data_IF_261658165203
#
_entry.id   IF_261658165203
#
_cell.length_a   1.000
_cell.length_b   1.000
_cell.length_c   1.000
_cell.angle_alpha   90.00
_cell.angle_beta   90.00
_cell.angle_gamma   90.00
#
_symmetry.space_group_name_H-M   'P 1'
#
loop_
_entity.id
_entity.type
_entity.pdbx_description
1 polymer ?
#
# COMPACT_ATOMS: atom_id res chain seq x y z
N UNK A 1 -21.54 52.58 -51.28
CA UNK A 1 -20.98 52.41 -52.77
C UNK A 1 -20.88 51.01 -52.20
N UNK A 2 -21.81 49.99 -53.20
CA UNK A 2 -21.67 49.96 -54.62
C UNK A 2 -20.59 48.85 -54.81
N UNK A 3 -20.42 47.42 -55.57
CA UNK A 3 -21.73 46.81 -56.10
C UNK A 3 -21.29 45.92 -56.75
N UNK A 4 -22.12 44.77 -56.35
CA UNK A 4 -22.51 43.33 -57.11
C UNK A 4 -21.92 43.22 -58.82
N UNK A 5 -21.99 41.96 -58.56
CA UNK A 5 -22.29 41.10 -59.84
C UNK A 5 -22.27 39.10 -59.58
N UNK A 6 -23.24 38.77 -59.74
CA UNK A 6 -24.09 38.08 -60.68
C UNK A 6 -23.14 37.49 -61.74
N UNK A 7 -23.63 36.30 -62.17
CA UNK A 7 -24.40 35.15 -63.46
C UNK A 7 -23.32 34.14 -63.44
N UNK A 8 -24.38 33.56 -63.19
CA UNK A 8 -25.15 32.22 -64.17
C UNK A 8 -25.28 31.47 -65.11
N UNK A 9 -24.78 30.14 -65.50
CA UNK A 9 -25.26 29.45 -66.60
C UNK A 9 -25.19 28.10 -66.79
N UNK A 10 -26.33 27.27 -66.46
CA UNK A 10 -26.60 26.20 -67.56
C UNK A 10 -25.06 25.40 -67.76
N UNK A 11 -25.44 23.87 -67.50
CA UNK A 11 -26.72 22.96 -67.92
C UNK A 11 -26.10 21.73 -68.95
N UNK A 12 -26.16 20.48 -68.87
CA UNK A 12 -26.42 19.74 -69.56
C UNK A 12 -26.37 18.19 -68.59
N UNK A 13 -27.57 17.43 -69.40
CA UNK A 13 -28.01 16.03 -68.77
C UNK A 13 -27.66 15.18 -69.65
N UNK A 14 -27.12 14.53 -69.38
CA UNK A 14 -27.56 12.67 -69.86
C UNK A 14 -26.19 11.69 -70.36
N UNK A 15 -26.20 10.52 -69.97
CA UNK A 15 -27.09 9.56 -69.21
C UNK A 15 -25.90 8.09 -68.92
N UNK A 16 -26.45 7.27 -67.80
CA UNK A 16 -26.67 6.36 -67.55
C UNK A 16 -25.63 5.26 -68.21
N UNK A 17 -24.72 4.43 -67.25
CA UNK A 17 -24.51 2.89 -67.93
C UNK A 17 -24.21 2.24 -66.59
N UNK A 18 -25.82 1.35 -66.43
CA UNK A 18 -25.12 0.51 -65.30
C UNK A 18 -25.09 -0.61 -65.91
N UNK A 19 -23.47 -1.10 -65.36
CA UNK A 19 -22.96 -2.53 -64.70
C UNK A 19 -21.62 -2.18 -63.87
N UNK A 20 -21.90 -3.13 -62.98
CA UNK A 20 -20.96 -4.08 -62.25
C UNK A 20 -21.08 -3.28 -60.55
N UNK A 21 -22.29 -4.34 -60.09
CA UNK A 21 -22.47 -4.18 -58.75
C UNK A 21 -22.70 -5.74 -58.71
N UNK A 22 -21.40 -6.74 -58.81
CA UNK A 22 -21.97 -7.84 -58.54
C UNK A 22 -19.91 -8.62 -57.85
N UNK A 23 -18.84 -7.73 -57.89
CA UNK A 23 -17.94 -8.32 -57.64
C UNK A 23 -17.26 -8.05 -55.91
N UNK A 24 -18.20 -6.78 -55.65
CA UNK A 24 -17.55 -6.24 -54.37
C UNK A 24 -18.07 -7.06 -52.96
N UNK A 25 -18.85 -7.88 -52.79
CA UNK A 25 -19.31 -8.50 -51.65
C UNK A 25 -18.71 -9.66 -51.24
N UNK A 26 -17.88 -10.37 -51.69
CA UNK A 26 -16.96 -11.32 -51.54
C UNK A 26 -15.24 -11.04 -50.74
N UNK A 27 -14.84 -9.74 -50.72
CA UNK A 27 -13.64 -9.05 -50.32
C UNK A 27 -14.33 -8.48 -48.94
N UNK A 28 -15.26 -7.87 -48.54
CA UNK A 28 -15.74 -7.14 -47.78
C UNK A 28 -15.96 -8.27 -46.53
N UNK A 29 -15.97 -9.29 -46.63
CA UNK A 29 -16.25 -10.71 -46.00
C UNK A 29 -15.18 -10.86 -45.37
N UNK A 30 -13.90 -11.17 -46.16
CA UNK A 30 -12.98 -11.62 -45.48
C UNK A 30 -11.80 -10.59 -44.62
N UNK A 31 -12.15 -9.41 -45.02
CA UNK A 31 -11.21 -8.63 -44.31
C UNK A 31 -11.50 -8.02 -42.61
N UNK A 32 -13.73 -8.40 -42.92
CA UNK A 32 -13.96 -8.44 -41.48
C UNK A 32 -13.59 -9.64 -40.70
N UNK A 33 -13.17 -11.15 -41.11
CA UNK A 33 -12.89 -11.79 -40.25
C UNK A 33 -11.73 -11.83 -39.90
N UNK A 34 -10.65 -10.94 -40.28
CA UNK A 34 -9.32 -10.90 -40.12
C UNK A 34 -8.94 -10.38 -38.84
N UNK A 35 -9.75 -8.92 -39.11
CA UNK A 35 -10.46 -7.86 -37.57
C UNK A 35 -11.13 -8.26 -36.74
N UNK A 36 -11.48 -9.33 -36.50
CA UNK A 36 -11.73 -9.78 -35.65
C UNK A 36 -10.86 -10.60 -34.74
N UNK A 37 -9.90 -11.27 -35.14
CA UNK A 37 -8.69 -11.91 -33.98
C UNK A 37 -7.57 -11.38 -33.25
N UNK A 38 -7.54 -10.06 -34.50
CA UNK A 38 -6.29 -8.90 -33.40
C UNK A 38 -6.71 -8.29 -32.28
N UNK A 39 -8.21 -8.30 -31.90
CA UNK A 39 -8.65 -7.49 -30.61
C UNK A 39 -8.58 -7.92 -29.43
N UNK A 40 -8.43 -9.49 -29.42
CA UNK A 40 -7.71 -10.47 -27.98
C UNK A 40 -6.89 -10.13 -27.33
N UNK A 41 -5.32 -9.87 -28.42
CA UNK A 41 -4.43 -9.52 -27.61
C UNK A 41 -3.87 -8.26 -26.94
N UNK A 42 -4.68 -7.36 -26.46
CA UNK A 42 -4.36 -6.85 -25.62
C UNK A 42 -4.76 -6.70 -23.99
N UNK A 43 -5.04 -7.86 -23.91
CA UNK A 43 -5.22 -7.77 -21.53
C UNK A 43 -4.45 -7.52 -21.47
N UNK A 44 -5.04 -6.21 -20.39
CA UNK A 44 -3.85 -5.54 -19.36
C UNK A 44 -4.22 -6.68 -18.56
N UNK A 45 -3.44 -7.53 -18.49
CA UNK A 45 -3.09 -8.53 -17.12
C UNK A 45 -2.16 -7.97 -16.42
N UNK A 46 -2.93 -7.11 -15.42
CA UNK A 46 -2.26 -7.21 -14.02
C UNK A 46 -1.80 -8.25 -13.90
N UNK A 47 -0.40 -8.36 -13.48
CA UNK A 47 0.08 -9.10 -12.86
C UNK A 47 0.17 -9.43 -12.23
N UNK A 48 -0.72 -8.92 -11.34
CA UNK A 48 -1.24 -9.45 -9.53
C UNK A 48 -2.88 -10.61 -10.10
N UNK A 49 -3.37 -10.33 -10.87
CA UNK A 49 -4.47 -10.45 -11.36
C UNK A 49 -4.27 -12.07 -11.74
N UNK A 50 -3.50 -12.66 -11.96
CA UNK A 50 -2.54 -13.92 -12.75
C UNK A 50 -2.68 -14.93 -11.10
N UNK A 51 -3.54 -15.85 -11.33
CA UNK A 51 -3.50 -16.82 -10.28
C UNK A 51 -1.97 -17.39 -10.32
N UNK A 52 -1.51 -17.36 -9.04
CA UNK A 52 -0.18 -18.03 -9.08
C UNK A 52 -0.09 -19.00 -8.56
N UNK A 53 0.98 -19.78 -8.66
CA UNK A 53 1.41 -21.71 -8.51
C UNK A 53 1.62 -21.47 -6.95
N UNK A 54 0.79 -22.19 -6.40
CA UNK A 54 0.56 -22.51 -4.94
C UNK A 54 1.79 -23.51 -4.92
N UNK A 55 2.09 -24.29 -5.87
CA UNK A 55 2.77 -25.99 -5.85
C UNK A 55 4.05 -25.28 -5.92
N UNK A 56 4.50 -23.97 -6.73
CA UNK A 56 5.60 -24.14 -6.86
C UNK A 56 6.67 -24.22 -5.79
N UNK A 57 7.90 -24.11 -5.61
CA UNK A 57 9.03 -24.47 -4.42
C UNK A 57 9.72 -22.47 -4.59
N UNK A 58 9.18 -21.81 -5.27
CA UNK A 58 9.70 -20.53 -5.40
C UNK A 58 8.47 -19.89 -3.77
N UNK A 59 9.28 -19.06 -2.90
CA UNK A 59 8.30 -17.68 -2.38
C UNK A 59 8.64 -16.96 -3.06
N UNK A 60 7.31 -15.93 -2.98
CA UNK A 60 7.62 -14.74 -3.84
C UNK A 60 6.74 -13.88 -2.88
N UNK A 61 8.14 -12.97 -2.45
CA UNK A 61 7.87 -12.09 -1.38
C UNK A 61 7.61 -10.95 -1.97
N UNK A 62 6.18 -10.47 -1.47
CA UNK A 62 5.68 -9.33 -1.68
C UNK A 62 5.83 -7.83 -0.68
N UNK A 63 5.88 -6.50 -0.99
CA UNK A 63 5.47 -5.52 -0.21
C UNK A 63 4.77 -4.87 -0.16
N UNK A 64 3.96 -3.58 1.10
CA UNK A 64 3.20 -2.71 0.25
C UNK A 64 4.21 -1.64 -0.09
N UNK A 65 3.45 -0.18 -0.53
CA UNK A 65 3.88 0.62 -1.19
C UNK A 65 4.87 1.87 -0.49
N UNK A 66 5.32 1.50 0.65
CA UNK A 66 6.07 2.64 1.56
C UNK A 66 7.67 1.73 1.60
N UNK A 67 8.30 2.95 1.91
CA UNK A 67 9.66 2.36 2.34
C UNK A 67 10.13 0.83 3.33
N UNK A 68 9.37 1.08 4.08
CA UNK A 68 9.61 0.20 5.22
C UNK A 68 9.46 -0.82 5.12
N UNK A 69 8.44 -1.03 4.32
CA UNK A 69 7.18 -2.43 3.92
C UNK A 69 8.50 -3.87 2.63
N UNK A 70 8.99 -2.20 2.14
CA UNK A 70 9.87 -2.53 0.82
C UNK A 70 11.22 -3.27 1.87
N UNK A 71 11.64 -2.22 2.85
CA UNK A 71 13.19 -2.76 3.68
C UNK A 71 13.12 -3.73 4.40
N UNK A 72 11.88 -4.66 5.34
CA UNK A 72 11.56 -5.33 5.64
C UNK A 72 10.93 -6.67 4.67
N UNK A 73 10.92 -6.23 3.52
CA UNK A 73 10.67 -7.67 2.30
C UNK A 73 11.92 -7.75 2.10
N UNK A 74 12.43 -7.03 2.12
CA UNK A 74 14.44 -6.98 1.61
C UNK A 74 15.13 -7.98 2.59
N UNK A 75 14.99 -7.27 3.91
CA UNK A 75 15.62 -8.61 4.79
C UNK A 75 14.88 -9.64 4.87
N UNK A 76 13.46 -10.10 4.61
CA UNK A 76 12.96 -11.46 4.63
C UNK A 76 13.32 -11.90 3.41
N UNK A 77 13.50 -11.56 2.21
CA UNK A 77 14.32 -11.89 0.56
C UNK A 77 15.84 -12.45 0.92
N UNK A 78 16.51 -11.40 1.62
CA UNK A 78 18.09 -12.20 1.77
C UNK A 78 18.10 -12.91 2.84
N UNK A 79 17.77 -13.08 3.52
CA UNK A 79 17.68 -13.95 4.73
C UNK A 79 17.46 -15.20 4.22
N UNK A 80 16.05 -15.54 3.45
CA UNK A 80 15.63 -16.99 2.94
C UNK A 80 16.39 -16.93 2.00
N UNK A 81 16.98 -16.46 1.00
CA UNK A 81 18.29 -17.06 0.11
C UNK A 81 19.42 -17.35 0.82
N UNK A 82 19.83 -17.17 2.18
CA UNK A 82 21.28 -17.11 2.43
C UNK A 82 20.93 -18.71 3.23
N UNK A 83 19.64 -18.74 3.64
CA UNK A 83 19.06 -20.40 4.03
C UNK A 83 18.68 -21.49 2.87
N UNK A 84 18.82 -20.90 1.57
CA UNK A 84 18.66 -22.02 1.07
C UNK A 84 17.44 -21.95 0.00
N UNK A 85 16.40 -21.22 0.09
CA UNK A 85 15.15 -20.95 -0.24
C UNK A 85 15.15 -19.94 -1.52
N UNK A 86 14.28 -20.68 -2.43
CA UNK A 86 14.44 -19.97 -4.08
C UNK A 86 13.69 -18.61 -3.96
N UNK A 87 13.61 -17.93 -3.74
CA UNK A 87 13.38 -16.37 -3.59
C UNK A 87 12.89 -14.87 -4.79
N UNK A 88 11.86 -15.20 -5.24
CA UNK A 88 11.99 -14.44 -6.29
C UNK A 88 10.67 -12.87 -5.46
N UNK A 89 10.60 -11.82 -5.97
CA UNK A 89 10.17 -10.30 -5.48
C UNK A 89 9.18 -9.71 -6.76
N UNK A 90 7.96 -9.00 -5.45
CA UNK A 90 7.14 -8.47 -6.07
C UNK A 90 6.69 -7.31 -5.28
N UNK A 91 7.86 -6.07 -5.22
CA UNK A 91 7.40 -4.83 -4.24
C UNK A 91 6.63 -3.72 -4.74
N UNK A 92 6.06 -3.33 -4.00
CA UNK A 92 5.46 -1.67 -4.07
C UNK A 92 3.81 -2.15 -4.70
N UNK A 93 3.06 -3.38 -4.13
CA UNK A 93 2.38 -3.84 -4.84
C UNK A 93 1.13 -2.56 -4.80
N UNK A 94 0.78 -1.87 -3.28
CA UNK A 94 -0.45 -1.12 -3.12
C UNK A 94 0.03 -1.37 -1.94
N UNK A 95 -1.60 -0.95 -1.48
CA UNK A 95 -2.25 -0.94 -0.06
C UNK A 95 -3.11 -2.91 0.34
N UNK A 96 -3.31 -2.53 1.38
CA UNK A 96 -3.68 -4.25 1.90
C UNK A 96 -5.16 -4.85 1.15
N UNK A 97 -5.90 -3.91 0.01
CA UNK A 97 -6.78 -4.27 -0.76
C UNK A 97 -6.17 -4.76 -1.51
N UNK A 98 -4.93 -4.50 -2.56
CA UNK A 98 -4.54 -5.00 -3.62
C UNK A 98 -3.40 -6.40 -2.57
N UNK A 99 -3.06 -6.48 -2.05
CA UNK A 99 -1.93 -7.33 -1.75
C UNK A 99 -2.20 -8.84 -1.45
N UNK A 100 -3.49 -8.62 -0.19
CA UNK A 100 -4.07 -9.67 0.67
C UNK A 100 -4.82 -11.09 -0.70
N UNK A 101 -5.65 -10.40 -1.43
CA UNK A 101 -5.98 -11.25 -2.50
C UNK A 101 -4.84 -11.67 -3.51
N UNK A 102 -3.96 -10.88 -3.31
CA UNK A 102 -2.46 -11.62 -4.43
C UNK A 102 -2.05 -13.08 -3.58
N UNK A 103 -1.98 -12.55 -2.66
CA UNK A 103 -1.66 -13.27 -1.20
C UNK A 103 -2.65 -14.56 -1.21
N UNK A 104 -3.84 -14.83 -0.89
CA UNK A 104 -4.79 -15.63 -0.72
C UNK A 104 -4.25 -16.51 -2.66
N UNK A 105 -4.02 -15.76 -3.40
CA UNK A 105 -4.26 -16.61 -4.75
C UNK A 105 -2.53 -17.05 -5.00
N UNK A 106 -1.80 -17.10 -3.97
CA UNK A 106 -0.57 -17.26 -4.86
C UNK A 106 0.38 -16.80 -5.76
N UNK A 107 -0.36 -15.23 -5.76
CA UNK A 107 0.75 -14.28 -6.87
C UNK A 107 1.98 -13.82 -5.80
N UNK A 108 1.73 -13.65 -4.89
CA UNK A 108 3.19 -13.39 -3.83
C UNK A 108 2.56 -14.53 -2.74
N UNK A 109 4.17 -15.18 -1.96
CA UNK A 109 3.85 -15.73 -1.14
C UNK A 109 4.06 -15.47 0.45
N UNK A 110 4.37 -14.79 0.50
CA UNK A 110 5.00 -14.04 1.81
C UNK A 110 4.79 -12.24 1.79
N UNK A 111 4.71 -11.70 2.57
CA UNK A 111 4.70 -10.21 2.97
C UNK A 111 4.74 -9.56 4.37
N UNK A 112 5.82 -8.42 4.74
CA UNK A 112 5.44 -8.33 6.15
C UNK A 112 4.31 -7.39 6.24
N UNK A 113 3.56 -7.23 7.32
CA UNK A 113 2.67 -6.79 8.06
C UNK A 113 2.48 -6.58 9.15
N UNK A 114 1.59 -5.94 9.42
CA UNK A 114 0.95 -5.38 10.81
C UNK A 114 -0.21 -6.06 11.79
N UNK A 115 0.06 -6.06 13.14
CA UNK A 115 -0.50 -6.98 13.41
C UNK A 115 -2.21 -6.87 13.73
N UNK A 116 -2.23 -5.12 13.80
CA UNK A 116 -3.94 -4.23 14.46
C UNK A 116 -4.30 -4.14 13.22
N UNK A 117 -3.69 -3.71 11.95
CA UNK A 117 -4.44 -3.14 11.15
C UNK A 117 -4.73 -4.20 9.87
N UNK A 118 -3.99 -5.61 10.21
CA UNK A 118 -4.48 -6.79 9.51
C UNK A 118 -5.81 -7.28 10.40
N UNK A 119 -5.41 -7.60 11.16
CA UNK A 119 -6.73 -7.93 12.35
C UNK A 119 -8.01 -6.94 11.75
N UNK A 120 -7.45 -5.81 11.62
CA UNK A 120 -9.26 -5.31 11.55
C UNK A 120 -9.20 -4.76 9.71
N UNK A 121 -8.67 -5.51 9.16
CA UNK A 121 -9.04 -5.93 7.73
C UNK A 121 -9.86 -7.27 7.31
N UNK A 122 -9.30 -7.68 8.41
CA UNK A 122 -9.46 -9.62 8.49
C UNK A 122 -10.97 -9.44 8.87
N UNK A 123 -11.27 -9.02 10.21
CA UNK A 123 -12.48 -8.41 11.01
C UNK A 123 -12.64 -6.70 11.61
N UNK A 124 -13.53 -6.40 10.62
CA UNK A 124 -14.32 -5.34 10.83
C UNK A 124 -14.74 -4.58 11.90
N UNK A 125 -15.41 -5.80 12.60
CA UNK A 125 -15.92 -5.50 14.20
C UNK A 125 -14.52 -6.12 15.34
N UNK A 126 -13.51 -6.36 14.96
CA UNK A 126 -12.45 -6.04 15.97
C UNK A 126 -12.15 -4.99 17.01
N UNK A 127 -11.89 -5.56 18.17
CA UNK A 127 -12.17 -4.00 19.65
C UNK A 127 -10.82 -4.64 20.17
N UNK A 128 -9.88 -5.29 20.05
CA UNK A 128 -8.62 -5.81 20.26
C UNK A 128 -7.84 -4.92 19.74
N UNK A 129 -6.85 -3.37 21.11
CA UNK A 129 -6.29 -2.67 20.77
C UNK A 129 -4.53 -2.82 21.34
N UNK A 130 -4.71 -4.10 22.75
CA UNK A 130 -3.72 -4.77 23.30
C UNK A 130 -2.70 -5.66 22.41
N UNK A 131 -1.47 -5.75 22.41
CA UNK A 131 -0.97 -6.64 21.47
C UNK A 131 -0.66 -7.99 21.91
N UNK A 132 -1.34 -9.03 23.13
CA UNK A 132 -1.68 -9.90 23.58
C UNK A 132 -2.96 -10.36 22.75
N UNK A 133 -4.00 -9.42 23.22
CA UNK A 133 -4.98 -9.15 22.71
C UNK A 133 -5.58 -9.41 21.08
N UNK A 134 -4.59 -8.32 20.16
CA UNK A 134 -4.55 -7.91 18.76
C UNK A 134 -4.01 -9.85 18.44
N UNK A 135 -3.06 -10.01 18.54
CA UNK A 135 -2.56 -11.33 18.03
C UNK A 135 -3.46 -12.58 18.87
N UNK A 136 -3.96 -12.74 19.82
CA UNK A 136 -4.65 -13.70 19.78
C UNK A 136 -6.24 -13.47 18.74
N UNK A 137 -6.49 -12.45 18.46
CA UNK A 137 -7.88 -12.35 17.68
C UNK A 137 -7.34 -12.60 16.18
N UNK A 138 -5.76 -12.15 15.84
CA UNK A 138 -5.67 -11.68 14.59
C UNK A 138 -5.63 -13.31 14.24
N UNK A 139 -5.21 -14.36 15.19
CA UNK A 139 -4.69 -15.66 14.74
C UNK A 139 -6.18 -16.69 14.12
N UNK A 140 -6.97 -16.01 15.59
CA UNK A 140 -8.20 -16.32 15.31
C UNK A 140 -9.11 -16.26 13.35
N UNK A 141 -8.82 -14.50 13.00
CA UNK A 141 -9.14 -14.11 11.91
C UNK A 141 -8.47 -14.39 10.73
N UNK A 142 -7.48 -15.11 10.97
CA UNK A 142 -6.68 -15.61 9.59
C UNK A 142 -7.07 -16.64 8.55
N UNK A 143 -8.18 -17.12 9.45
CA UNK A 143 -9.09 -18.76 8.30
C UNK A 143 -7.64 -19.63 8.07
N UNK A 144 -8.39 -20.12 6.89
CA UNK A 144 -7.70 -21.44 6.24
C UNK A 144 -6.29 -20.91 5.37
N UNK A 145 -6.36 -19.64 4.55
CA UNK A 145 -5.75 -19.31 3.17
C UNK A 145 -4.50 -19.05 4.19
N UNK A 146 -4.55 -18.15 5.13
CA UNK A 146 -3.18 -17.12 5.41
C UNK A 146 -2.72 -18.05 7.24
N UNK A 147 -1.78 -17.41 7.21
CA UNK A 147 -1.03 -18.13 8.34
C UNK A 147 0.40 -16.79 8.34
N UNK A 148 0.66 -17.04 10.14
CA UNK A 148 1.70 -15.89 10.28
C UNK A 148 2.48 -16.65 10.86
N UNK A 149 4.05 -16.13 11.08
CA UNK A 149 5.31 -16.57 11.85
C UNK A 149 5.24 -15.69 13.10
N UNK A 150 6.21 -15.91 14.00
CA UNK A 150 5.86 -14.94 15.08
C UNK A 150 5.88 -13.50 14.89
N UNK A 151 5.47 -12.72 15.42
CA UNK A 151 5.49 -11.26 15.54
C UNK A 151 6.51 -10.37 16.26
N UNK A 152 7.09 -9.91 15.48
CA UNK A 152 8.39 -8.73 15.86
C UNK A 152 8.00 -8.17 17.42
N UNK A 153 8.81 -7.58 18.05
CA UNK A 153 8.66 -7.13 19.42
C UNK A 153 8.69 -5.38 18.40
N UNK A 154 9.28 -4.84 17.56
CA UNK A 154 8.74 -4.13 16.62
C UNK A 154 7.23 -3.44 16.63
N UNK A 155 7.18 -2.05 16.54
CA UNK A 155 5.77 -1.78 16.17
C UNK A 155 5.79 -0.73 15.73
N UNK A 156 5.17 -0.22 14.40
CA UNK A 156 4.67 0.68 13.83
C UNK A 156 3.57 1.02 13.65
N UNK A 157 3.14 2.16 13.98
CA UNK A 157 1.55 2.56 13.98
C UNK A 157 1.23 3.48 13.38
N UNK A 158 0.30 4.06 12.75
CA UNK A 158 -0.51 4.90 12.51
C UNK A 158 -0.80 6.02 13.67
N UNK A 159 -0.53 6.90 13.02
CA UNK A 159 -0.65 8.25 14.33
C UNK A 159 -1.21 9.80 13.32
N UNK A 160 -1.97 10.32 14.32
CA UNK A 160 -2.34 11.58 13.89
C UNK A 160 -0.87 12.60 14.15
N UNK A 161 -0.58 13.17 13.24
CA UNK A 161 0.48 14.02 13.29
C UNK A 161 -0.04 15.59 12.79
N UNK A 162 0.66 16.60 13.86
CA UNK A 162 0.80 17.91 13.35
C UNK A 162 1.66 18.73 12.90
N UNK A 163 2.19 19.66 12.43
CA UNK A 163 3.15 20.90 12.70
C UNK A 163 3.37 21.05 14.21
N UNK A 164 4.63 21.93 14.96
CA UNK A 164 4.71 22.06 16.01
C UNK A 164 3.53 23.36 16.11
N UNK A 165 3.59 23.81 15.13
CA UNK A 165 3.47 25.54 14.67
C UNK A 165 1.40 25.53 14.73
N UNK A 166 1.23 24.39 14.49
CA UNK A 166 -0.29 23.83 14.75
C UNK A 166 -0.58 23.39 16.03
N UNK A 167 0.27 22.38 16.83
CA UNK A 167 -0.27 21.88 18.44
C UNK A 167 0.05 23.22 19.12
N UNK A 168 0.69 24.16 19.14
CA UNK A 168 1.16 25.57 19.99
C UNK A 168 -0.17 26.04 19.67
N UNK A 169 -0.33 26.67 18.31
CA UNK A 169 -1.89 27.06 18.15
C UNK A 169 -3.19 27.17 18.50
N UNK A 170 -3.39 25.85 18.68
CA UNK A 170 -4.39 24.70 19.19
C UNK A 170 -4.03 24.12 21.21
N UNK A 171 -2.89 24.41 21.00
CA UNK A 171 -2.82 23.99 22.56
C UNK A 171 -2.70 21.99 22.50
N UNK A 172 -2.40 21.32 21.47
CA UNK A 172 -2.44 20.06 21.00
C UNK A 172 -1.33 19.00 21.60
N UNK A 173 -2.23 18.14 22.51
CA UNK A 173 -1.59 17.44 23.24
C UNK A 173 -1.58 15.77 23.06
N UNK A 174 -3.26 15.95 22.60
CA UNK A 174 -4.16 14.52 21.63
C UNK A 174 -4.75 14.19 20.72
N UNK A 175 -5.06 13.37 20.14
CA UNK A 175 -6.19 13.44 19.38
C UNK A 175 -7.43 14.23 19.52
N UNK A 176 -7.68 13.96 20.96
CA UNK A 176 -9.13 14.62 21.61
C UNK A 176 -9.08 16.01 21.68
N UNK A 177 -7.54 17.01 21.68
CA UNK A 177 -7.94 18.52 21.62
C UNK A 177 -7.99 18.71 20.43
N UNK A 178 -7.76 18.15 19.26
CA UNK A 178 -8.12 17.86 17.91
C UNK A 178 -9.36 18.19 17.58
N UNK A 179 -10.60 17.64 17.87
CA UNK A 179 -11.98 17.13 17.60
C UNK A 179 -12.61 18.93 17.66
N UNK A 180 -12.43 20.07 18.51
CA UNK A 180 -12.98 21.02 18.58
C UNK A 180 -13.35 21.66 16.85
N UNK A 181 -12.01 21.65 16.73
CA UNK A 181 -11.22 21.85 15.37
C UNK A 181 -11.77 21.55 14.11
N UNK A 182 -12.36 20.36 14.13
CA UNK A 182 -12.58 19.59 12.87
C UNK A 182 -12.99 20.08 11.75
N UNK A 183 -13.97 21.42 11.89
CA UNK A 183 -14.01 21.87 10.75
C UNK A 183 -13.07 22.87 10.42
N UNK A 184 -11.83 22.93 10.89
CA UNK A 184 -10.62 23.82 9.90
C UNK A 184 -9.50 23.12 9.83
N UNK A 185 -9.64 21.18 9.99
CA UNK A 185 -9.11 20.67 10.09
C UNK A 185 -8.64 19.85 8.36
N UNK A 186 -8.07 19.95 7.45
CA UNK A 186 -7.24 19.40 5.90
C UNK A 186 -6.72 17.85 6.76
N UNK A 187 -7.54 16.95 6.43
CA UNK A 187 -6.30 15.94 6.62
C UNK A 187 -6.18 15.00 5.50
N UNK A 188 -4.49 14.82 5.66
CA UNK A 188 -3.78 14.03 4.30
C UNK A 188 -3.72 12.47 4.64
N UNK A 189 -4.17 11.45 4.30
CA UNK A 189 -4.17 10.05 4.41
C UNK A 189 -3.84 9.00 3.55
N UNK A 190 -3.67 7.81 3.01
CA UNK A 190 -4.00 7.13 2.01
C UNK A 190 -5.74 6.93 1.94
N UNK A 191 -5.87 6.94 0.56
CA UNK A 191 -7.64 7.04 0.24
C UNK A 191 -8.09 5.66 0.92
N UNK A 192 -7.71 4.67 1.52
CA UNK A 192 -8.57 3.71 2.47
C UNK A 192 -8.60 3.71 3.92
N UNK A 193 -7.79 5.06 4.26
CA UNK A 193 -7.96 5.45 5.64
C UNK A 193 -9.29 5.91 5.78
N UNK A 194 -9.99 7.07 4.69
CA UNK A 194 -11.23 7.44 4.52
C UNK A 194 -12.41 5.67 5.22
N UNK A 195 -11.99 4.90 4.66
CA UNK A 195 -13.19 3.53 5.70
C UNK A 195 -12.67 2.76 6.06
N UNK A 196 -10.87 2.50 6.62
CA UNK A 196 -10.85 2.05 7.73
C UNK A 196 -11.31 2.19 9.01
N UNK A 197 -11.55 1.00 9.64
CA UNK A 197 -11.73 0.96 11.12
C UNK A 197 -11.00 2.06 12.26
N UNK A 198 -9.63 1.73 12.21
CA UNK A 198 -9.02 3.01 12.44
C UNK A 198 -8.67 4.07 12.03
N UNK A 199 -9.34 4.52 10.58
CA UNK A 199 -9.41 5.95 9.94
C UNK A 199 -10.08 6.36 10.50
N UNK A 200 -10.64 7.54 9.61
CA UNK A 200 -11.45 8.87 10.18
C UNK A 200 -12.93 7.38 10.95
N UNK A 201 -13.32 6.86 10.42
CA UNK A 201 -14.89 6.62 11.26
C UNK A 201 -14.20 6.09 12.60
N UNK A 202 -12.82 5.87 13.03
CA UNK A 202 -12.58 5.39 14.42
C UNK A 202 -11.90 6.50 14.71
N UNK A 203 -11.97 8.12 14.12
CA UNK A 203 -11.46 8.98 15.06
C UNK A 203 -12.72 9.75 14.84
N UNK A 204 -13.67 9.53 14.30
CA UNK A 204 -15.21 10.57 14.61
C UNK A 204 -15.64 9.56 15.59
N UNK A 205 -15.39 8.00 15.88
CA UNK A 205 -16.32 7.33 16.89
C UNK A 205 -15.89 7.71 18.25
N UNK A 206 -14.46 7.61 18.14
CA UNK A 206 -13.14 7.46 19.63
C UNK A 206 -13.46 9.22 20.02
N UNK A 207 -13.28 9.99 19.22
CA UNK A 207 -12.44 11.20 19.66
C UNK A 207 -13.30 12.65 19.33
N UNK A 208 -14.48 12.30 18.64
CA UNK A 208 -15.59 12.86 17.73
C UNK A 208 -14.84 13.99 16.63
N UNK A 209 -13.62 13.41 16.01
CA UNK A 209 -12.75 14.30 15.26
C UNK A 209 -13.40 13.91 13.88
N UNK A 210 -14.56 15.06 13.43
CA UNK A 210 -15.15 14.72 12.21
C UNK A 210 -14.54 15.46 10.66
N UNK A 211 -13.89 14.78 10.09
CA UNK A 211 -13.27 15.51 8.89
C UNK A 211 -14.22 15.59 7.85
N UNK A 212 -14.45 16.73 7.29
CA UNK A 212 -15.70 16.64 6.18
C UNK A 212 -14.86 16.44 4.62
N UNK A 213 -15.84 15.58 3.89
CA UNK A 213 -15.37 14.51 3.02
C UNK A 213 -14.39 15.75 1.56
N UNK A 214 -14.44 16.91 1.53
CA UNK A 214 -13.35 17.95 0.78
C UNK A 214 -12.72 18.49 1.51
N UNK A 215 -12.50 17.65 2.86
CA UNK A 215 -11.29 18.35 3.71
C UNK A 215 -10.46 17.14 4.05
N UNK A 216 -10.89 15.90 3.22
CA UNK A 216 -9.86 14.70 3.31
C UNK A 216 -9.27 15.08 2.13
N UNK A 217 -7.61 14.88 2.39
CA UNK A 217 -7.25 14.75 0.86
C UNK A 217 -5.98 13.56 0.60
N UNK A 218 -6.61 12.90 -0.01
CA UNK A 218 -5.87 11.44 -0.64
C UNK A 218 -4.45 11.72 -0.97
N UNK A 219 -3.70 11.08 -0.15
CA UNK A 219 -2.33 10.92 -0.39
C UNK A 219 -1.54 9.30 -0.04
N UNK A 220 -1.44 9.02 -1.77
CA UNK A 220 -0.84 7.44 -2.10
C UNK A 220 0.30 7.12 -1.52
N UNK A 221 1.03 7.36 -1.04
CA UNK A 221 2.50 6.98 -0.24
C UNK A 221 2.76 6.34 1.26
N UNK A 222 1.41 6.29 1.87
CA UNK A 222 1.56 5.56 3.48
C UNK A 222 2.17 6.12 4.05
N UNK A 223 2.16 7.79 4.58
CA UNK A 223 2.90 8.29 5.21
C UNK A 223 3.82 8.81 5.48
N UNK A 224 4.44 8.81 3.37
CA UNK A 224 5.58 9.22 3.49
C UNK A 224 5.99 10.67 2.84
N UNK A 225 7.17 10.83 2.25
CA UNK A 225 7.84 11.95 2.28
C UNK A 225 6.50 13.23 1.44
N UNK A 226 5.92 12.13 0.40
CA UNK A 226 4.89 13.35 -0.10
C UNK A 226 3.84 13.91 1.28
N UNK A 227 3.19 12.89 2.00
CA UNK A 227 2.30 13.51 3.23
C UNK A 227 3.17 14.19 3.95
N UNK A 228 4.23 13.85 4.18
CA UNK A 228 4.98 14.82 4.95
C UNK A 228 5.19 16.74 4.56
N UNK A 229 5.55 16.55 3.55
CA UNK A 229 5.87 17.57 2.52
C UNK A 229 4.23 18.34 2.56
N UNK A 230 3.46 17.88 2.16
CA UNK A 230 1.94 18.27 2.19
C UNK A 230 1.78 18.89 3.93
N UNK A 231 1.41 18.32 5.01
CA UNK A 231 1.88 18.84 6.20
C UNK A 231 2.89 19.71 6.33
N UNK A 232 4.14 19.82 6.31
CA UNK A 232 4.94 21.01 6.43
C UNK A 232 4.62 21.89 6.09
N UNK A 233 4.14 21.94 4.54
CA UNK A 233 4.02 23.47 3.30
C UNK A 233 2.39 23.74 4.05
N UNK A 234 1.57 22.91 4.81
CA UNK A 234 0.16 23.55 5.45
C UNK A 234 -0.73 23.25 4.19
N UNK A 235 -0.55 22.29 3.21
CA UNK A 235 -1.52 21.89 2.48
C UNK A 235 -2.29 20.68 3.44
N UNK A 236 -2.28 20.56 3.96
CA UNK A 236 -2.80 19.43 5.52
C UNK A 236 -2.59 20.08 6.65
N UNK A 237 -3.29 19.88 7.86
CA UNK A 237 -3.53 20.81 8.77
C UNK A 237 -2.78 19.47 10.22
N UNK A 238 -3.31 18.42 9.63
CA UNK A 238 -3.01 16.82 10.50
C UNK A 238 -2.75 16.08 9.43
N UNK A 239 -2.11 14.60 9.60
CA UNK A 239 -1.44 13.86 8.88
C UNK A 239 -1.82 12.13 9.50
N UNK A 240 -1.82 11.56 8.72
CA UNK A 240 -1.34 9.97 9.20
C UNK A 240 -0.36 10.27 8.85
N UNK A 241 0.96 9.54 10.14
CA UNK A 241 2.21 8.94 9.27
C UNK A 241 2.67 8.22 10.40
N UNK A 242 3.46 7.09 10.02
CA UNK A 242 3.85 6.12 11.01
C UNK A 242 4.84 6.85 12.04
N UNK A 243 4.52 6.08 13.17
CA UNK A 243 5.36 5.78 14.47
C UNK A 243 6.84 6.17 14.56
N UNK A 244 7.30 5.05 13.54
CA UNK A 244 8.52 4.90 12.91
C UNK A 244 9.31 6.09 12.10
N UNK A 245 8.41 6.75 11.06
CA UNK A 245 8.97 8.00 10.69
C UNK A 245 9.66 8.43 10.89
N UNK A 246 10.92 8.83 10.18
CA UNK A 246 12.24 9.55 11.03
C UNK A 246 11.87 11.50 10.80
N UNK A 247 11.06 11.70 9.78
CA UNK A 247 10.81 12.94 9.49
C UNK A 247 9.92 13.76 10.43
N UNK A 248 9.54 12.79 11.45
CA UNK A 248 8.67 13.10 12.45
C UNK A 248 9.64 14.52 13.54
N UNK A 249 10.97 13.70 14.33
CA UNK A 249 12.44 14.17 14.34
C UNK A 249 12.61 15.00 13.36
N UNK A 250 12.94 15.17 12.56
CA UNK A 250 13.71 16.01 11.73
C UNK A 250 12.67 17.01 11.30
N UNK A 251 11.40 16.93 10.83
CA UNK A 251 10.76 18.24 11.21
C UNK A 251 10.15 18.81 12.00
N UNK A 252 10.73 18.19 12.96
CA UNK A 252 9.88 18.63 14.39
C UNK A 252 8.40 18.80 14.65
N UNK A 253 7.58 17.41 13.99
CA UNK A 253 6.63 17.51 14.15
C UNK A 253 5.52 16.90 15.29
N UNK A 254 4.83 16.65 15.59
CA UNK A 254 3.78 16.24 17.12
C UNK A 254 3.19 15.55 16.54
N UNK A 255 3.73 13.85 17.12
CA UNK A 255 2.53 12.98 17.17
C UNK A 255 1.51 13.71 18.46
N UNK A 256 0.23 13.40 17.94
CA UNK A 256 -0.76 13.92 18.80
C UNK A 256 -1.14 12.15 19.68
N UNK A 257 -1.46 12.10 20.98
CA UNK A 257 -0.91 10.95 21.76
C UNK A 257 -3.17 10.39 21.61
N UNK A 258 -3.01 9.10 21.88
CA UNK A 258 -4.08 8.63 21.55
C UNK A 258 -4.48 7.74 22.73
N UNK A 259 -5.47 8.14 23.64
CA UNK A 259 -5.36 7.48 25.05
C UNK A 259 -6.71 6.31 25.11
N UNK A 260 -7.34 6.57 23.86
CA UNK A 260 -8.23 5.60 23.20
C UNK A 260 -8.27 4.54 22.45
N UNK A 261 -6.73 4.61 22.64
CA UNK A 261 -6.18 3.20 21.10
C UNK A 261 -7.07 3.26 19.81
N UNK A 262 -6.93 4.35 19.58
CA UNK A 262 -7.92 4.51 18.14
C UNK A 262 -7.37 3.17 17.11
N UNK A 263 -5.71 3.44 17.18
CA UNK A 263 -4.88 2.30 16.42
C UNK A 263 -4.34 1.54 17.00
N UNK A 264 -4.47 0.72 17.57
CA UNK A 264 -4.55 -0.86 17.85
C UNK A 264 -2.81 -1.19 17.41
N UNK A 265 -2.47 -1.97 18.93
CA UNK A 265 -0.56 -2.34 18.56
C UNK A 265 -0.24 -3.07 17.17
N UNK A 266 0.50 -2.57 16.72
CA UNK A 266 1.39 -3.03 15.43
C UNK A 266 2.35 -3.42 15.25
N UNK A 267 2.53 -4.67 15.91
CA UNK A 267 3.77 -5.34 15.62
C UNK A 267 3.79 -5.99 14.02
N UNK A 268 5.27 -5.88 13.55
CA UNK A 268 5.65 -6.39 12.36
C UNK A 268 5.64 -7.83 12.60
N UNK A 269 4.72 -8.50 11.50
CA UNK A 269 4.48 -9.68 11.81
C UNK A 269 4.89 -10.30 9.87
N UNK A 270 5.29 -11.46 9.74
CA UNK A 270 5.58 -12.38 8.28
C UNK A 270 4.11 -12.80 7.98
N UNK A 271 3.50 -12.39 7.06
CA UNK A 271 2.39 -12.86 6.67
C UNK A 271 2.56 -13.74 5.59
N UNK A 272 2.00 -14.87 5.44
CA UNK A 272 2.01 -16.29 4.45
C UNK A 272 0.52 -16.31 3.92
N UNK A 273 0.62 -16.66 2.41
CA UNK A 273 -0.33 -17.65 2.07
C UNK A 273 0.25 -19.04 2.65
N UNK A 274 -1.10 -19.87 3.35
CA UNK A 274 -0.91 -20.60 4.27
C UNK A 274 -0.47 -21.98 3.77
N UNK A 275 -0.30 -22.05 2.08
CA UNK A 275 0.20 -23.28 1.21
C UNK A 275 1.58 -23.20 1.27
N UNK A 276 2.35 -22.02 1.75
CA UNK A 276 3.57 -22.00 1.69
C UNK A 276 4.59 -21.58 2.85
N UNK A 277 3.63 -21.64 4.05
CA UNK A 277 4.46 -21.22 4.91
C UNK A 277 5.28 -22.83 5.71
N UNK A 278 6.25 -22.90 5.69
CA UNK A 278 7.07 -24.21 6.11
C UNK A 278 8.01 -24.01 7.63
N UNK A 279 7.52 -24.87 8.28
CA UNK A 279 8.85 -25.13 9.33
C UNK A 279 10.09 -24.35 9.49
N UNK A 280 10.67 -24.66 8.09
CA UNK A 280 12.20 -23.64 7.87
C UNK A 280 12.26 -22.39 7.62
N UNK A 281 10.42 -21.79 6.85
CA UNK A 281 10.63 -20.67 6.41
C UNK A 281 10.32 -19.94 7.76
N UNK A 282 9.56 -20.66 8.90
CA UNK A 282 9.21 -19.65 10.11
C UNK A 282 10.28 -19.82 10.63
N UNK A 283 11.14 -20.64 11.16
CA UNK A 283 12.19 -20.52 11.69
C UNK A 283 13.53 -19.41 11.70
N UNK A 284 13.77 -19.13 10.41
CA UNK A 284 13.97 -18.45 9.17
C UNK A 284 13.56 -17.10 9.98
N UNK A 285 11.66 -16.47 9.61
CA UNK A 285 11.90 -15.72 9.91
C UNK A 285 11.39 -15.35 11.15
N UNK A 286 11.04 -16.03 12.10
CA UNK A 286 11.27 -15.82 13.75
C UNK A 286 12.30 -15.78 14.03
N UNK A 287 13.63 -15.89 13.77
CA UNK A 287 15.33 -15.31 13.90
C UNK A 287 15.03 -13.66 13.70
N UNK A 288 14.67 -13.37 12.38
CA UNK A 288 14.77 -12.01 11.71
C UNK A 288 13.60 -11.59 13.06
N UNK A 289 12.26 -11.45 12.94
CA UNK A 289 11.55 -11.26 14.02
C UNK A 289 12.24 -10.82 15.37
N UNK A 290 12.68 -11.74 16.03
CA UNK A 290 13.35 -11.29 17.05
C UNK A 290 14.33 -10.25 17.60
N UNK A 291 14.53 -10.00 16.33
CA UNK A 291 15.66 -8.94 15.94
C UNK A 291 15.48 -7.43 15.97
N UNK A 292 14.34 -7.41 14.75
CA UNK A 292 13.40 -6.41 14.30
C UNK A 292 12.59 -5.75 16.07
N UNK A 293 13.67 -4.56 16.66
CA UNK A 293 12.85 -4.25 17.42
C UNK A 293 12.24 -2.89 16.38
N UNK A 294 11.51 -1.56 17.61
CA UNK A 294 11.12 -0.54 16.77
C UNK A 294 12.37 0.61 17.06
N UNK A 295 13.14 0.34 17.39
CA UNK A 295 14.79 1.19 17.46
C UNK A 295 15.37 0.79 15.91
N UNK A 296 15.11 -0.53 15.55
CA UNK A 296 15.72 -1.15 14.63
C UNK A 296 15.13 -0.64 13.18
N UNK A 297 13.53 -0.61 13.08
CA UNK A 297 12.34 0.05 12.38
C UNK A 297 12.82 1.34 11.75
N UNK A 298 12.64 2.10 13.26
CA UNK A 298 13.33 3.98 13.22
C UNK A 298 14.70 3.56 12.28
N UNK A 299 15.61 3.08 12.53
CA UNK A 299 17.08 3.33 12.05
C UNK A 299 16.99 2.95 10.68
N UNK A 300 16.49 1.57 10.38
CA UNK A 300 16.27 1.43 8.67
C UNK A 300 15.63 2.53 8.06
N UNK A 301 15.00 2.69 8.76
CA UNK A 301 13.48 4.27 7.60
C UNK A 301 14.68 5.35 7.87
N UNK A 302 15.52 5.74 8.33
CA UNK A 302 16.27 7.14 8.69
C UNK A 302 17.35 6.66 7.58
N UNK A 303 17.99 5.31 7.39
CA UNK A 303 18.84 4.99 6.13
C UNK A 303 17.78 5.14 4.90
N UNK A 304 16.93 4.87 4.49
CA UNK A 304 16.09 4.62 3.28
C UNK A 304 15.35 5.67 3.20
N UNK A 305 14.76 6.60 4.08
CA UNK A 305 13.79 8.07 4.00
C UNK A 305 14.18 9.06 4.53
N UNK A 306 15.70 9.06 5.26
CA UNK A 306 16.26 9.93 6.17
C UNK A 306 16.94 11.26 4.51
N UNK A 307 18.12 11.63 4.79
CA UNK A 307 18.73 12.52 4.02
C UNK A 307 20.10 11.32 3.36
N UNK A 308 20.17 10.12 3.90
CA UNK A 308 21.40 9.29 3.18
C UNK A 308 20.44 8.96 2.11
N UNK A 309 19.33 7.91 2.17
CA UNK A 309 18.41 7.85 0.67
C UNK A 309 19.00 6.37 0.06
N UNK A 310 19.91 5.77 1.02
CA UNK A 310 20.17 4.66 0.50
C UNK A 310 19.22 3.66 0.07
N UNK A 311 19.38 2.72 -0.66
CA UNK A 311 18.14 1.79 -1.50
C UNK A 311 17.94 0.68 -0.84
N UNK A 312 16.67 0.23 -0.68
CA UNK A 312 15.93 -0.22 0.56
C UNK A 312 16.59 -1.77 0.51
N UNK A 313 17.47 -2.47 -0.35
CA UNK A 313 18.17 -3.43 -0.60
C UNK A 313 19.29 -3.55 0.24
N UNK A 314 19.87 -2.09 -0.04
CA UNK A 314 21.33 -1.84 0.56
C UNK A 314 21.21 -2.14 2.43
N UNK A 315 20.40 -0.78 2.73
CA UNK A 315 20.15 -0.95 3.74
C UNK A 315 19.66 -2.50 4.62
N UNK A 316 18.94 -3.20 4.43
CA UNK A 316 18.39 -4.21 4.11
C UNK A 316 19.67 -5.37 4.42
N UNK A 317 20.49 -4.97 3.82
CA UNK A 317 21.69 -6.52 3.94
C UNK A 317 22.93 -5.62 4.88
N UNK A 318 22.61 -4.52 5.36
CA UNK A 318 23.72 -3.53 6.23
C UNK A 318 23.17 -4.36 7.73
N UNK A 319 22.11 -3.78 7.35
CA UNK A 319 21.06 -4.81 8.57
C UNK A 319 21.05 -6.33 9.07
N UNK A 320 21.17 -6.95 8.45
CA UNK A 320 21.46 -8.56 8.22
C UNK A 320 23.08 -8.65 8.74
N UNK A 321 23.64 -8.08 7.76
CA UNK A 321 25.19 -8.69 8.44
C UNK A 321 25.70 -7.82 10.27
N UNK A 322 24.68 -6.90 10.22
CA UNK A 322 24.67 -6.24 11.54
C UNK A 322 23.99 -6.96 12.51
N UNK A 323 23.11 -7.61 12.76
CA UNK A 323 22.37 -8.58 13.35
C UNK A 323 22.65 -10.11 13.80
N UNK A 324 23.59 -10.55 12.58
CA UNK A 324 24.79 -12.21 12.55
C UNK A 324 23.63 -12.71 11.79
N UNK A 325 22.82 -12.13 10.83
CA UNK A 325 21.71 -13.19 9.71
C UNK A 325 22.03 -13.44 8.64
N UNK A 326 23.78 -13.34 8.39
CA UNK A 326 24.41 -13.47 7.15
C UNK A 326 25.13 -14.81 6.73
N UNK A 327 24.78 -15.47 7.57
CA UNK A 327 24.86 -17.15 7.69
C UNK A 327 23.56 -18.01 7.81
N UNK A 328 23.39 -19.32 7.18
CA UNK A 328 22.34 -20.17 7.31
C UNK A 328 22.25 -20.33 8.92
N UNK A 329 21.12 -19.68 9.17
CA UNK A 329 20.44 -20.61 10.69
C UNK A 329 20.32 -22.17 11.08
N UNK A 330 20.89 -22.45 11.65
CA UNK A 330 21.12 -23.91 11.88
C UNK A 330 19.88 -24.65 12.47
#
# INVERSE_FOLDING_TARGET
>A
MKTAFSSSSHGQRRPARRFAVRAGRVLAAAVALAAAMIVSACGNSDPLAAKGDCASDALIIGSANFPESETVANIYTEVLRINGFKVDTKFNIGSREAYIPALRQCAISLIPEYTGNLLQYLDKNATATAEPEVNAALTAALGTELAIATPAPGQDSDAVVVTRATADKWKLTSIADLAPHSAEVKFGAPAEFAQRPGGLPGLKKNYGLDIAGDAFVPIADGGGPATVRALVDGQVTAADIFTTSPAIAQNNLVVLADPKSNFAAQNVVPLFNAAKKTDKAVAVLDAVSAKLTTTELISLNTAVSGDSKIEPKAAALAWITAQGLDSPIG
#
